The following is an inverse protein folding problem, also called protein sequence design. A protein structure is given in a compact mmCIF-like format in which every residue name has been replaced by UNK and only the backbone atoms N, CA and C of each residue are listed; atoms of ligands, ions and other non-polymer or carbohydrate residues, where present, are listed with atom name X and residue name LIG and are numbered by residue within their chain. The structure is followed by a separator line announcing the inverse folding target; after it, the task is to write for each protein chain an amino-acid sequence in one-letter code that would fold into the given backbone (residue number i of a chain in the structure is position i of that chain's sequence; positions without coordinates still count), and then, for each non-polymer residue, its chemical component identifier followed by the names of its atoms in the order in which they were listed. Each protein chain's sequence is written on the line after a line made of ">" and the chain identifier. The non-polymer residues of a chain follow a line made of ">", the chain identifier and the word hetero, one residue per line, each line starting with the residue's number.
data_IF_612801064627
#
_entry.id   IF_612801064627
#
_cell.length_a   1.000
_cell.length_b   1.000
_cell.length_c   1.000
_cell.angle_alpha   90.00
_cell.angle_beta   90.00
_cell.angle_gamma   90.00
#
_symmetry.space_group_name_H-M   'P 1'
#
loop_
_entity.id
_entity.type
_entity.pdbx_description
1 polymer ?
#
# COMPACT_ATOMS: atom_id res chain seq x y z
N UNK A 1 44.23 0.68 60.26
CA UNK A 1 43.49 0.30 59.41
C UNK A 1 42.01 -0.04 59.51
N UNK A 2 41.60 1.36 60.35
CA UNK A 2 40.05 1.52 61.12
C UNK A 2 39.68 2.58 60.45
N UNK A 3 39.66 3.14 59.86
CA UNK A 3 39.09 4.39 58.55
C UNK A 3 38.66 4.10 57.50
N UNK A 4 38.98 3.40 56.91
CA UNK A 4 37.95 2.75 55.49
C UNK A 4 36.61 2.30 56.11
N UNK A 5 36.62 1.80 57.48
CA UNK A 5 35.55 1.07 57.46
C UNK A 5 34.19 2.31 58.04
N UNK A 6 34.49 3.40 58.08
CA UNK A 6 33.63 4.21 58.44
C UNK A 6 32.88 5.08 57.55
N UNK A 7 33.75 5.31 56.42
CA UNK A 7 33.49 5.97 54.77
C UNK A 7 32.57 4.86 54.08
N UNK A 8 32.74 3.87 54.25
CA UNK A 8 31.97 3.06 53.69
C UNK A 8 30.47 2.68 53.81
N UNK A 9 30.74 2.66 55.27
CA UNK A 9 29.32 2.80 56.71
C UNK A 9 28.06 3.92 55.76
N UNK A 10 29.19 5.33 55.81
CA UNK A 10 28.71 6.46 55.66
C UNK A 10 28.26 6.28 54.65
N UNK A 11 28.72 6.02 53.28
CA UNK A 11 28.03 5.65 51.97
C UNK A 11 26.91 5.47 51.52
N UNK A 12 26.92 4.00 52.23
CA UNK A 12 26.19 3.28 52.66
C UNK A 12 24.56 3.16 53.50
N UNK A 13 24.88 4.07 54.18
CA UNK A 13 23.59 4.96 54.81
C UNK A 13 23.18 5.61 53.96
N UNK A 14 24.03 6.76 53.31
CA UNK A 14 23.78 7.62 52.26
C UNK A 14 22.66 6.96 51.30
N UNK A 15 23.29 5.63 51.10
CA UNK A 15 22.26 5.06 49.62
C UNK A 15 20.76 5.10 50.27
N UNK A 16 21.12 4.16 51.66
CA UNK A 16 19.98 3.78 52.07
C UNK A 16 18.51 4.88 52.49
N UNK A 17 19.08 5.75 52.51
CA UNK A 17 18.63 7.16 53.40
C UNK A 17 17.43 7.31 51.40
N UNK A 18 18.46 7.47 50.29
CA UNK A 18 17.71 8.29 49.37
C UNK A 18 17.01 6.95 48.30
N UNK A 19 17.18 5.66 48.77
CA UNK A 19 16.27 4.78 48.15
C UNK A 19 15.33 4.69 49.55
N UNK A 20 15.15 4.95 50.34
CA UNK A 20 13.51 5.75 51.11
C UNK A 20 13.07 6.18 50.97
N UNK A 21 13.80 7.81 50.55
CA UNK A 21 13.36 8.96 50.33
C UNK A 21 13.14 8.74 48.36
N UNK A 22 12.28 7.35 47.99
CA UNK A 22 12.34 7.86 46.60
C UNK A 22 11.10 8.77 45.89
N UNK A 23 10.83 8.86 44.59
CA UNK A 23 10.69 10.53 44.75
C UNK A 23 9.37 10.76 45.07
N UNK A 24 8.97 11.46 46.10
CA UNK A 24 7.14 12.12 45.65
C UNK A 24 7.37 12.67 44.88
N UNK A 25 6.41 12.07 44.12
CA UNK A 25 6.22 12.56 43.14
C UNK A 25 5.15 13.52 43.30
N UNK A 26 5.20 14.66 43.61
CA UNK A 26 4.27 15.69 43.80
C UNK A 26 3.91 16.03 42.48
N UNK A 27 2.81 15.32 42.22
CA UNK A 27 2.27 15.90 41.22
C UNK A 27 2.25 17.81 40.95
N UNK A 28 3.07 17.91 40.51
CA UNK A 28 3.05 19.36 39.85
C UNK A 28 2.07 19.14 38.43
N UNK A 29 1.02 20.01 38.49
CA UNK A 29 0.11 19.88 37.65
C UNK A 29 0.87 20.91 36.22
N UNK A 30 1.09 19.76 35.39
CA UNK A 30 1.76 20.21 34.05
C UNK A 30 2.97 19.37 33.85
N UNK A 31 3.29 18.44 34.64
CA UNK A 31 4.78 17.89 33.71
C UNK A 31 4.63 16.88 32.26
N UNK A 32 5.30 15.71 31.89
CA UNK A 32 5.43 15.67 30.88
C UNK A 32 4.94 14.27 30.62
N UNK A 33 4.35 13.67 31.67
CA UNK A 33 3.27 12.39 31.78
C UNK A 33 1.90 12.50 30.76
N UNK A 34 1.67 13.88 30.73
CA UNK A 34 0.47 14.34 29.87
C UNK A 34 0.74 14.55 28.58
N UNK A 35 2.54 14.98 28.13
CA UNK A 35 2.53 14.87 26.87
C UNK A 35 3.14 13.54 26.24
N UNK A 36 3.35 12.75 26.93
CA UNK A 36 4.00 11.16 26.50
C UNK A 36 2.37 10.33 26.53
N UNK A 37 1.44 10.34 27.24
CA UNK A 37 0.56 9.78 26.81
C UNK A 37 -0.21 10.60 25.30
N UNK A 38 -0.35 11.86 25.36
CA UNK A 38 -1.00 12.56 24.52
C UNK A 38 0.13 11.94 22.79
N UNK A 39 1.20 11.56 22.79
CA UNK A 39 2.34 11.39 21.94
C UNK A 39 2.21 10.03 21.37
N UNK A 40 2.10 9.05 22.89
CA UNK A 40 1.79 7.76 22.37
C UNK A 40 -0.32 7.30 21.80
N UNK A 41 -0.85 8.21 22.26
CA UNK A 41 -2.19 8.15 21.76
C UNK A 41 -2.55 8.62 19.85
N UNK A 42 -1.67 9.65 19.98
CA UNK A 42 -1.20 10.01 18.46
C UNK A 42 -0.54 9.17 17.76
N UNK A 43 0.64 8.56 17.73
CA UNK A 43 1.19 7.30 17.09
C UNK A 43 0.35 6.19 16.55
N UNK A 44 -0.29 5.95 17.97
CA UNK A 44 -1.09 4.76 18.06
C UNK A 44 -3.13 5.07 16.58
N UNK A 45 -2.90 5.79 16.72
CA UNK A 45 -4.10 6.60 15.49
C UNK A 45 -3.37 6.48 14.58
N UNK A 46 -1.93 6.94 14.38
CA UNK A 46 -1.29 7.01 12.86
C UNK A 46 -1.42 5.47 12.58
N UNK A 47 -0.67 4.65 13.38
CA UNK A 47 -0.70 3.22 13.14
C UNK A 47 -1.91 2.74 13.08
N UNK A 48 -2.75 2.84 13.47
CA UNK A 48 -4.63 1.78 13.31
C UNK A 48 -4.91 2.84 12.07
N UNK A 49 -4.56 3.77 11.50
CA UNK A 49 -4.97 4.69 9.81
C UNK A 49 -4.63 3.72 9.20
N UNK A 50 -3.15 3.50 9.27
CA UNK A 50 -2.20 3.44 8.32
C UNK A 50 -2.72 1.64 7.90
N UNK A 51 -2.86 0.68 9.32
CA UNK A 51 -3.43 -0.49 9.27
C UNK A 51 -4.91 -0.72 8.59
N UNK A 52 -5.76 0.75 8.69
CA UNK A 52 -6.80 0.40 7.80
C UNK A 52 -6.91 0.56 6.58
N UNK A 53 -5.62 1.56 6.42
CA UNK A 53 -5.18 2.20 4.75
C UNK A 53 -4.41 0.96 4.26
N UNK A 54 -3.79 0.23 4.65
CA UNK A 54 -3.11 -1.45 4.40
C UNK A 54 -4.27 -2.44 3.93
N UNK A 55 -5.22 -2.46 5.08
CA UNK A 55 -6.56 -3.37 4.90
C UNK A 55 -7.45 -3.11 3.69
N UNK A 56 -7.70 -1.73 3.67
CA UNK A 56 -8.27 -1.64 2.07
C UNK A 56 -7.59 -1.65 0.85
N UNK A 57 -6.32 -1.18 0.99
CA UNK A 57 -5.70 -1.39 -0.46
C UNK A 57 -5.25 -3.39 -0.74
N UNK A 58 -4.90 -3.63 0.42
CA UNK A 58 -4.63 -5.23 0.27
C UNK A 58 -6.15 -5.78 -0.06
N UNK A 59 -7.34 -5.36 0.22
CA UNK A 59 -8.82 -6.01 -0.55
C UNK A 59 -9.22 -5.00 -1.32
N UNK A 60 -8.55 -3.79 -2.07
CA UNK A 60 -9.15 -3.57 -3.27
C UNK A 60 -7.98 -3.97 -4.56
N UNK A 61 -6.87 -3.82 -4.12
CA UNK A 61 -6.05 -5.09 -5.09
C UNK A 61 -6.41 -5.83 -6.10
N UNK A 62 -7.14 -7.15 -5.53
CA UNK A 62 -7.42 -8.36 -5.95
C UNK A 62 -9.17 -7.33 -6.99
N UNK A 63 -9.79 -6.68 -6.61
CA UNK A 63 -10.94 -6.11 -7.55
C UNK A 63 -10.60 -5.31 -9.09
N UNK A 64 -9.20 -4.37 -8.45
CA UNK A 64 -8.43 -3.81 -9.52
C UNK A 64 -8.02 -4.43 -10.67
N UNK A 65 -6.76 -5.62 -10.08
CA UNK A 65 -7.04 -7.13 -10.89
C UNK A 65 -7.95 -7.25 -11.77
N UNK A 66 -8.74 -7.77 -11.35
CA UNK A 66 -9.96 -8.59 -11.81
C UNK A 66 -10.63 -7.54 -13.24
N UNK A 67 -11.02 -6.33 -12.41
CA UNK A 67 -10.78 -5.27 -13.47
C UNK A 67 -10.34 -4.72 -14.65
N UNK A 68 -9.29 -4.90 -14.20
CA UNK A 68 -7.98 -5.12 -15.52
C UNK A 68 -8.04 -5.96 -16.39
N UNK A 69 -8.09 -7.23 -15.77
CA UNK A 69 -8.59 -8.18 -16.53
C UNK A 69 -9.44 -8.48 -17.79
N UNK A 70 -10.48 -7.94 -17.24
CA UNK A 70 -11.80 -7.73 -17.81
C UNK A 70 -11.57 -7.05 -19.48
N UNK A 71 -11.31 -5.66 -19.18
CA UNK A 71 -10.74 -4.31 -19.63
C UNK A 71 -9.51 -5.33 -20.81
N UNK A 72 -8.57 -6.07 -20.33
CA UNK A 72 -7.81 -6.55 -21.70
C UNK A 72 -8.41 -7.20 -22.45
N UNK A 73 -9.20 -8.40 -21.98
CA UNK A 73 -10.14 -9.52 -22.56
C UNK A 73 -10.95 -9.12 -23.74
N UNK A 74 -11.53 -7.96 -23.17
CA UNK A 74 -12.60 -6.72 -24.15
C UNK A 74 -11.80 -6.16 -25.27
N UNK A 75 -10.31 -5.63 -24.89
CA UNK A 75 -9.24 -5.11 -25.65
C UNK A 75 -9.22 -6.39 -26.74
N UNK A 76 -8.68 -7.85 -26.84
CA UNK A 76 -8.10 -8.12 -27.50
C UNK A 76 -9.52 -8.77 -28.28
N UNK A 77 -10.61 -9.03 -27.61
CA UNK A 77 -11.58 -9.81 -28.19
C UNK A 77 -12.85 -8.76 -27.96
N UNK A 78 -13.36 -7.93 -28.56
CA UNK A 78 -14.40 -6.90 -28.83
C UNK A 78 -15.36 -7.10 -29.00
N UNK A 79 -15.17 -8.26 -30.30
CA UNK A 79 -16.42 -8.90 -31.15
C UNK A 79 -16.93 -9.63 -30.12
N UNK A 80 -16.98 -10.26 -28.88
CA UNK A 80 -17.25 -11.57 -27.93
C UNK A 80 -18.21 -10.76 -26.83
N UNK A 81 -18.44 -9.08 -27.10
CA UNK A 81 -19.39 -8.46 -26.16
C UNK A 81 -20.37 -8.37 -27.34
N UNK A 82 -20.64 -8.87 -28.26
CA UNK A 82 -22.02 -8.61 -29.24
C UNK A 82 -22.39 -10.22 -29.65
N UNK A 83 -23.35 -10.16 -29.84
CA UNK A 83 -24.29 -11.77 -30.35
C UNK A 83 -23.51 -12.17 -31.19
N UNK A 84 -23.56 -13.17 -32.01
CA UNK A 84 -23.10 -13.93 -33.28
C UNK A 84 -23.59 -13.30 -34.15
N UNK A 85 -23.58 -12.81 -35.90
CA UNK A 85 -24.00 -12.29 -36.44
C UNK A 85 -24.50 -11.18 -36.51
N UNK A 86 -24.36 -10.04 -35.03
CA UNK A 86 -24.84 -9.01 -35.64
C UNK A 86 -23.93 -7.81 -36.23
N UNK A 87 -24.64 -6.82 -36.68
CA UNK A 87 -23.87 -5.97 -37.42
C UNK A 87 -22.91 -5.15 -36.46
N UNK A 88 -23.20 -5.23 -34.85
CA UNK A 88 -22.18 -4.83 -34.24
C UNK A 88 -20.75 -4.96 -34.00
N UNK A 89 -21.34 -6.26 -34.01
CA UNK A 89 -20.01 -7.66 -34.48
C UNK A 89 -19.47 -7.50 -35.33
N UNK A 90 -19.57 -6.78 -36.51
CA UNK A 90 -19.60 -7.13 -37.99
C UNK A 90 -18.40 -5.87 -37.96
N UNK A 91 -19.19 -4.91 -37.43
CA UNK A 91 -18.34 -3.67 -37.59
C UNK A 91 -17.04 -3.30 -36.74
N UNK A 92 -17.12 -4.72 -35.33
CA UNK A 92 -16.63 -4.70 -34.20
C UNK A 92 -14.78 -5.09 -34.66
N UNK A 93 -14.75 -5.72 -36.30
CA UNK A 93 -13.44 -6.47 -36.78
C UNK A 93 -13.21 -5.19 -36.95
N UNK A 94 -13.49 -4.05 -37.13
CA UNK A 94 -12.22 -2.66 -37.61
C UNK A 94 -12.28 -1.77 -36.01
N UNK A 95 -12.62 -1.90 -35.01
CA UNK A 95 -12.10 -1.70 -34.16
C UNK A 95 -10.98 -1.45 -33.69
N UNK A 96 -9.69 -2.20 -33.98
CA UNK A 96 -8.29 -1.60 -34.03
C UNK A 96 -7.82 -0.84 -34.33
N UNK A 97 -8.24 -1.31 -36.23
CA UNK A 97 -7.90 -0.37 -37.22
C UNK A 97 -8.45 1.55 -37.02
N UNK A 98 -9.75 1.61 -35.98
CA UNK A 98 -9.76 2.93 -35.96
C UNK A 98 -9.21 3.21 -34.51
N UNK A 99 -9.31 2.60 -33.48
CA UNK A 99 -7.98 2.88 -32.31
C UNK A 99 -7.14 3.43 -32.78
N UNK A 100 -6.53 2.84 -33.98
CA UNK A 100 -4.74 3.52 -34.06
C UNK A 100 -5.03 4.45 -35.10
N UNK A 101 -6.33 4.15 -35.61
CA UNK A 101 -6.21 6.19 -36.56
C UNK A 101 -6.76 6.86 -35.70
N UNK A 102 -7.31 7.07 -35.13
CA UNK A 102 -7.60 7.97 -33.62
C UNK A 102 -6.32 8.34 -32.70
N UNK A 103 -6.41 7.62 -32.36
CA UNK A 103 -4.71 7.65 -31.52
C UNK A 103 -3.55 8.49 -32.44
N UNK A 104 -3.53 7.90 -33.55
CA UNK A 104 -2.76 8.47 -34.40
C UNK A 104 -3.05 10.23 -34.78
N UNK A 105 -4.00 10.50 -35.03
CA UNK A 105 -4.87 11.95 -34.69
C UNK A 105 -4.45 12.70 -33.77
N UNK A 106 -4.66 11.91 -32.91
CA UNK A 106 -4.36 12.55 -31.49
C UNK A 106 -3.15 12.74 -30.84
N UNK A 107 -1.81 11.97 -31.64
CA UNK A 107 -0.83 12.49 -31.33
C UNK A 107 -0.23 13.65 -32.12
N UNK A 108 -1.23 14.01 -32.89
CA UNK A 108 -1.15 15.32 -33.66
C UNK A 108 -1.39 16.91 -33.27
N UNK A 109 -2.71 16.27 -31.98
CA UNK A 109 -2.53 17.93 -31.11
C UNK A 109 -2.51 17.53 -29.43
N UNK A 110 -2.56 16.70 -29.65
CA UNK A 110 -2.37 16.69 -27.80
C UNK A 110 -1.30 15.13 -27.52
N UNK A 111 -0.11 15.58 -27.70
CA UNK A 111 0.93 14.08 -27.60
C UNK A 111 1.31 13.65 -26.05
N UNK A 112 1.07 14.67 -25.18
CA UNK A 112 1.47 14.04 -24.02
C UNK A 112 -0.38 13.41 -23.14
N UNK A 113 -1.36 13.41 -23.82
CA UNK A 113 -2.78 12.94 -23.61
C UNK A 113 -2.34 11.37 -24.41
N UNK A 114 -1.97 11.54 -25.53
CA UNK A 114 -1.75 10.19 -26.58
C UNK A 114 -0.50 9.17 -25.55
N UNK A 115 0.32 9.99 -24.87
CA UNK A 115 1.55 9.07 -24.84
C UNK A 115 1.13 8.51 -23.29
N UNK A 116 0.24 9.20 -22.45
CA UNK A 116 -0.79 8.42 -21.72
C UNK A 116 -1.51 7.47 -21.48
N UNK A 117 -2.19 7.61 -23.00
CA UNK A 117 -2.68 6.30 -23.12
C UNK A 117 -2.67 5.22 -23.75
N UNK A 118 -1.31 5.38 -24.78
CA UNK A 118 -0.57 3.95 -24.98
C UNK A 118 0.47 3.49 -24.13
N UNK A 119 0.84 4.42 -22.87
CA UNK A 119 1.18 4.16 -21.37
C UNK A 119 0.23 2.90 -20.62
N UNK A 120 -0.92 3.36 -20.66
CA UNK A 120 -2.00 2.80 -19.82
C UNK A 120 -2.50 1.24 -20.70
N UNK A 121 -2.54 1.51 -22.19
CA UNK A 121 -2.74 0.74 -23.21
C UNK A 121 -2.01 -0.79 -23.01
N UNK A 122 -0.41 -0.24 -22.70
CA UNK A 122 0.83 -1.02 -22.67
C UNK A 122 0.63 -1.69 -21.59
N UNK A 123 0.39 -1.46 -20.27
CA UNK A 123 0.08 -1.52 -19.05
C UNK A 123 -0.63 -2.81 -19.25
N UNK A 124 -1.92 -2.52 -19.75
CA UNK A 124 -3.36 -3.37 -19.86
C UNK A 124 -2.61 -4.48 -20.66
N UNK A 125 -2.19 -4.61 -21.82
CA UNK A 125 -1.79 -5.54 -22.27
C UNK A 125 -0.50 -6.80 -21.71
N UNK A 126 0.69 -5.71 -20.99
CA UNK A 126 1.29 -6.76 -20.50
C UNK A 126 1.45 -7.47 -19.13
N UNK A 127 0.42 -7.29 -18.43
CA UNK A 127 -0.41 -7.83 -16.66
C UNK A 127 -0.71 -8.88 -17.30
N UNK A 128 -1.33 -9.18 -18.47
CA UNK A 128 -1.61 -10.76 -18.65
C UNK A 128 -0.77 -12.03 -18.76
N UNK A 129 0.56 -11.20 -18.95
CA UNK A 129 1.85 -12.33 -18.86
C UNK A 129 2.26 -12.64 -17.86
N UNK A 130 2.01 -11.71 -16.74
CA UNK A 130 2.13 -11.72 -15.42
C UNK A 130 1.16 -13.21 -14.58
N UNK A 131 0.02 -13.01 -15.30
CA UNK A 131 -1.01 -13.88 -14.81
C UNK A 131 -1.06 -15.38 -15.17
N UNK A 132 -0.60 -15.45 -16.31
CA UNK A 132 -0.52 -16.81 -17.32
C UNK A 132 0.74 -17.64 -16.45
N UNK A 133 1.66 -16.93 -15.94
CA UNK A 133 2.62 -17.93 -15.07
C UNK A 133 2.64 -18.22 -13.74
N UNK A 134 1.96 -17.43 -13.41
CA UNK A 134 1.44 -17.86 -12.05
C UNK A 134 0.25 -19.42 -11.77
N UNK A 135 -0.17 -19.74 -13.25
CA UNK A 135 -0.65 -21.14 -13.08
C UNK A 135 0.17 -21.82 -13.59
N UNK A 136 1.05 -21.61 -13.87
CA UNK A 136 2.25 -22.96 -14.69
C UNK A 136 3.40 -23.67 -13.34
N UNK A 137 3.21 -23.00 -12.92
CA UNK A 137 4.09 -23.54 -11.31
C UNK A 137 3.28 -25.08 -10.78
N UNK A 138 2.48 -25.27 -10.17
CA UNK A 138 1.71 -26.45 -9.59
C UNK A 138 1.15 -27.27 -10.27
N UNK A 139 2.59 -28.11 -11.27
CA UNK A 139 1.86 -29.23 -11.65
C UNK A 139 3.47 -29.91 -11.94
N UNK A 140 3.70 -30.36 -10.61
CA UNK A 140 4.61 -31.60 -11.14
C UNK A 140 5.01 -32.11 -9.50
N UNK A 141 4.11 -32.82 -8.72
CA UNK A 141 4.40 -33.95 -7.72
C UNK A 141 3.63 -35.07 -7.18
N UNK A 142 3.34 -35.92 -8.09
CA UNK A 142 3.44 -37.00 -7.82
C UNK A 142 3.29 -37.86 -9.18
#
# INVERSE_FOLDING_TARGET
>A
MKNHSSTVQRAAMGWRLSARSGPRFKEALGGPAWDYRNIIEKLQVQREHEDVVASLEQQFSPMMQAEFSVLVDVLYSPELLFPEGSDARIRCGAFMSKLINHTKKLMEKEEKLCIKILQTLREMLEKKDSFVEEYKGDGNAT
#
